data_IF_673594248141
#
_entry.id   IF_673594248141
#
_cell.length_a   1.000
_cell.length_b   1.000
_cell.length_c   1.000
_cell.angle_alpha   90.00
_cell.angle_beta   90.00
_cell.angle_gamma   90.00
#
_symmetry.space_group_name_H-M   'P 1'
#
loop_
_entity.id
_entity.type
_entity.pdbx_description
1 polymer ?
#
# COMPACT_ATOMS: atom_id res chain seq x y z
N UNK A 1 -5.61 13.01 -14.81
CA UNK A 1 -6.34 13.83 -15.64
C UNK A 1 -7.11 13.25 -16.87
N UNK A 2 -8.47 12.81 -16.89
CA UNK A 2 -8.70 11.98 -18.40
C UNK A 2 -8.31 11.00 -18.67
N UNK A 3 -8.21 9.96 -17.14
CA UNK A 3 -7.68 8.68 -17.40
C UNK A 3 -6.76 8.28 -17.60
N UNK A 4 -5.58 9.28 -17.25
CA UNK A 4 -4.89 9.28 -17.80
C UNK A 4 -3.22 10.03 -16.54
N UNK A 5 -2.16 9.54 -16.47
CA UNK A 5 -1.15 10.60 -15.44
C UNK A 5 -1.37 12.11 -16.28
N UNK A 6 -0.82 12.97 -15.22
CA UNK A 6 -0.53 13.97 -15.47
C UNK A 6 0.45 14.75 -16.23
N UNK A 7 -0.12 15.45 -17.05
CA UNK A 7 1.27 16.05 -18.28
C UNK A 7 1.45 17.42 -18.32
N UNK A 8 3.03 18.27 -18.54
CA UNK A 8 2.60 19.39 -18.66
C UNK A 8 1.70 19.86 -19.71
N UNK A 9 1.19 21.58 -18.77
CA UNK A 9 0.09 21.94 -19.67
C UNK A 9 -1.25 21.34 -19.09
N UNK A 10 -1.61 20.46 -18.49
CA UNK A 10 -2.61 20.11 -17.79
C UNK A 10 -3.00 21.46 -16.64
N UNK A 11 -4.48 21.44 -17.32
CA UNK A 11 -5.05 22.32 -16.00
C UNK A 11 -6.10 22.11 -15.09
N UNK A 12 -6.28 21.69 -13.59
CA UNK A 12 -6.97 21.08 -13.03
C UNK A 12 -7.79 22.14 -12.48
N UNK A 13 -8.94 22.42 -12.71
CA UNK A 13 -10.03 23.22 -12.37
C UNK A 13 -10.39 22.69 -10.90
N UNK A 14 -10.02 23.80 -9.74
CA UNK A 14 -10.18 24.05 -8.19
C UNK A 14 -11.72 24.68 -7.86
N UNK A 15 -12.22 24.32 -6.78
CA UNK A 15 -13.09 25.28 -6.52
C UNK A 15 -12.81 26.14 -5.40
N UNK A 16 -12.75 27.66 -5.49
CA UNK A 16 -12.35 28.99 -4.74
C UNK A 16 -12.60 28.42 -2.81
N UNK A 17 -11.75 28.30 -2.56
CA UNK A 17 -11.69 27.68 -1.01
C UNK A 17 -10.98 28.90 0.10
N UNK A 18 -11.42 29.54 1.15
CA UNK A 18 -10.47 30.57 1.97
C UNK A 18 -10.80 29.69 3.63
N UNK A 19 -10.05 29.47 4.20
CA UNK A 19 -9.39 28.91 5.58
C UNK A 19 -9.51 30.58 6.71
N UNK A 20 -9.58 30.05 7.39
CA UNK A 20 -9.46 31.47 8.57
C UNK A 20 -8.54 30.35 9.45
N UNK A 21 -8.56 29.49 9.40
CA UNK A 21 -7.33 28.35 10.30
C UNK A 21 -7.01 27.60 9.68
N UNK A 22 -5.71 27.54 9.77
CA UNK A 22 -5.00 26.08 9.15
C UNK A 22 -5.11 24.90 10.20
N UNK A 23 -5.78 23.72 10.09
CA UNK A 23 -5.43 22.77 10.80
C UNK A 23 -4.67 21.54 10.52
N UNK A 24 -3.95 21.16 11.17
CA UNK A 24 -2.93 20.15 11.14
C UNK A 24 -3.49 18.63 11.66
N UNK A 25 -3.16 17.58 10.98
CA UNK A 25 -3.20 16.25 11.98
C UNK A 25 -2.63 15.70 12.81
N UNK A 26 -3.41 15.73 14.29
CA UNK A 26 -2.44 14.96 15.60
C UNK A 26 -1.27 14.02 15.07
N UNK A 27 0.04 14.08 16.00
CA UNK A 27 0.89 13.28 15.62
C UNK A 27 0.44 11.92 15.57
N UNK A 28 -0.21 11.38 16.36
CA UNK A 28 -0.20 10.32 16.49
C UNK A 28 -1.42 9.76 15.29
N UNK A 29 -1.88 10.43 14.46
CA UNK A 29 -2.74 9.92 13.42
C UNK A 29 -2.36 10.02 12.07
N UNK A 30 -0.71 10.34 12.57
CA UNK A 30 0.26 10.52 11.14
C UNK A 30 0.79 9.09 11.27
N UNK A 31 0.58 8.04 10.21
CA UNK A 31 1.29 6.68 10.13
C UNK A 31 2.58 6.87 9.66
N UNK A 32 3.56 5.84 10.83
CA UNK A 32 4.73 6.15 10.52
C UNK A 32 5.16 5.22 9.04
N UNK A 33 6.15 5.49 8.67
CA UNK A 33 6.90 5.42 7.06
C UNK A 33 8.21 4.64 6.70
N UNK A 34 8.15 3.59 7.25
CA UNK A 34 9.00 2.70 7.61
C UNK A 34 9.90 1.79 6.11
N UNK A 35 10.71 1.22 6.07
CA UNK A 35 11.48 0.23 5.50
C UNK A 35 11.23 -0.73 5.17
N UNK A 36 10.64 -1.48 6.67
CA UNK A 36 10.23 -2.78 6.67
C UNK A 36 8.74 -2.52 7.45
N UNK A 37 7.52 -3.54 7.00
CA UNK A 37 6.82 -3.77 7.41
C UNK A 37 6.07 -5.22 7.58
N UNK A 38 5.19 -4.55 8.96
CA UNK A 38 4.65 -6.26 9.15
C UNK A 38 2.85 -6.06 8.56
N UNK A 39 2.56 -6.66 8.02
CA UNK A 39 1.34 -6.60 7.19
C UNK A 39 0.54 -7.88 7.94
N UNK A 40 -0.51 -7.67 8.44
CA UNK A 40 -1.67 -8.54 8.97
C UNK A 40 -2.51 -9.15 7.51
N UNK A 41 -2.56 -10.51 7.30
CA UNK A 41 -2.70 -11.24 6.91
C UNK A 41 -4.15 -12.12 7.08
N UNK A 42 -5.34 -12.52 6.45
CA UNK A 42 -6.21 -13.83 6.75
C UNK A 42 -5.68 -14.69 5.82
N UNK A 43 -5.47 -15.88 6.56
CA UNK A 43 -5.25 -16.91 5.90
C UNK A 43 -6.36 -17.90 5.18
N UNK A 44 -5.99 -18.40 3.67
CA UNK A 44 -6.78 -19.10 2.89
C UNK A 44 -7.35 -17.62 1.61
N UNK A 45 -8.05 -18.40 0.77
CA UNK A 45 -8.98 -19.76 0.22
C UNK A 45 -7.75 -20.95 0.18
N UNK A 46 -6.46 -20.81 -0.28
CA UNK A 46 -5.83 -22.04 -0.89
C UNK A 46 -4.69 -22.07 -0.09
N UNK A 47 -4.73 -22.72 1.29
CA UNK A 47 -3.86 -22.59 2.17
C UNK A 47 -3.09 -24.05 1.75
N UNK A 48 -2.73 -24.77 3.28
CA UNK A 48 -1.90 -26.09 3.51
C UNK A 48 -3.44 -26.47 3.96
N UNK A 49 -3.55 -27.96 3.93
CA UNK A 49 -2.56 -28.87 2.70
C UNK A 49 -2.74 -28.73 1.10
N UNK A 50 -3.89 -28.07 0.66
CA UNK A 50 -4.44 -28.24 -0.62
C UNK A 50 -3.48 -27.68 -1.73
N UNK A 51 -2.31 -27.26 -1.58
CA UNK A 51 -1.44 -26.54 -2.36
C UNK A 51 -0.11 -26.74 -1.70
N UNK A 52 0.20 -26.32 -0.56
CA UNK A 52 1.39 -25.89 0.45
C UNK A 52 1.29 -26.98 1.71
N UNK A 53 2.57 -26.91 1.71
CA UNK A 53 2.38 -28.13 3.13
C UNK A 53 2.43 -27.37 4.10
N UNK A 54 2.17 -27.99 5.54
CA UNK A 54 2.50 -26.90 6.75
C UNK A 54 3.35 -26.38 7.35
N UNK A 55 5.05 -26.86 6.45
CA UNK A 55 6.29 -26.52 7.14
C UNK A 55 6.42 -25.50 5.78
N UNK A 56 5.89 -25.23 4.65
CA UNK A 56 5.53 -24.19 3.37
C UNK A 56 5.38 -22.75 4.42
N UNK A 57 3.78 -23.19 4.79
CA UNK A 57 3.09 -22.02 5.46
C UNK A 57 3.84 -21.44 6.46
N UNK A 58 4.73 -21.84 7.36
CA UNK A 58 5.06 -21.83 8.82
C UNK A 58 6.74 -20.80 8.46
N UNK A 59 7.08 -21.76 6.90
CA UNK A 59 8.48 -20.92 5.93
C UNK A 59 7.89 -19.14 5.80
N UNK A 60 6.74 -19.03 4.72
CA UNK A 60 6.12 -18.04 4.39
C UNK A 60 5.81 -16.66 5.69
N UNK A 61 5.78 -17.33 6.87
CA UNK A 61 4.76 -16.48 7.66
C UNK A 61 6.20 -15.65 8.48
N UNK A 62 7.74 -17.16 8.46
CA UNK A 62 9.07 -16.44 9.09
C UNK A 62 9.89 -15.93 8.47
N UNK A 63 9.56 -15.85 6.81
CA UNK A 63 10.68 -15.29 6.07
C UNK A 63 9.92 -13.70 5.80
N UNK A 64 11.09 -12.53 5.74
CA UNK A 64 10.81 -11.33 5.14
C UNK A 64 10.93 -11.56 4.05
N UNK A 65 9.98 -10.44 3.27
CA UNK A 65 10.17 -10.50 2.03
C UNK A 65 10.26 -9.05 1.52
N UNK A 66 11.51 -8.73 0.48
CA UNK A 66 11.71 -7.40 -0.49
C UNK A 66 10.95 -7.27 -1.96
N UNK A 67 10.18 -5.99 -1.67
CA UNK A 67 9.49 -5.57 -2.80
C UNK A 67 10.41 -5.71 -4.14
N UNK A 68 10.11 -6.33 -4.86
CA UNK A 68 10.41 -6.71 -6.76
C UNK A 68 10.48 -5.25 -7.06
N UNK A 69 11.02 -4.56 -8.40
CA UNK A 69 11.24 -3.44 -8.93
C UNK A 69 10.19 -3.54 -10.12
N UNK A 70 9.67 -4.68 -10.19
CA UNK A 70 7.90 -4.91 -11.22
C UNK A 70 6.94 -4.72 -10.65
N UNK A 71 7.07 -3.89 -9.44
CA UNK A 71 5.79 -3.70 -8.84
C UNK A 71 5.00 -2.90 -9.26
N UNK A 72 3.71 -2.30 -9.19
CA UNK A 72 2.91 -1.15 -9.62
C UNK A 72 1.77 -1.19 -9.27
N UNK A 73 0.87 0.30 -9.90
CA UNK A 73 -0.48 -0.03 -9.20
C UNK A 73 -1.47 -1.49 -9.38
N UNK A 74 -0.84 -2.10 -10.16
CA UNK A 74 -1.93 -2.98 -10.45
C UNK A 74 -1.47 -5.14 -9.68
N UNK A 75 -0.22 -4.29 -8.93
CA UNK A 75 0.05 -5.23 -7.81
C UNK A 75 1.30 -5.24 -7.79
N UNK A 76 1.79 -5.37 -6.22
CA UNK A 76 3.30 -5.66 -5.73
C UNK A 76 3.81 -6.95 -5.60
N UNK A 77 4.51 -7.13 -6.16
CA UNK A 77 5.58 -8.59 -6.90
C UNK A 77 6.75 -8.66 -5.77
#
# INVERSE_FOLDING_TARGET
HAGRNLLIGDMLPITEYSAQTTTALAQAQIPSFTQNWEIAVMYGPHGAPDFFTKQDIDAFFANEFEIHYNSSRTGIR
#
